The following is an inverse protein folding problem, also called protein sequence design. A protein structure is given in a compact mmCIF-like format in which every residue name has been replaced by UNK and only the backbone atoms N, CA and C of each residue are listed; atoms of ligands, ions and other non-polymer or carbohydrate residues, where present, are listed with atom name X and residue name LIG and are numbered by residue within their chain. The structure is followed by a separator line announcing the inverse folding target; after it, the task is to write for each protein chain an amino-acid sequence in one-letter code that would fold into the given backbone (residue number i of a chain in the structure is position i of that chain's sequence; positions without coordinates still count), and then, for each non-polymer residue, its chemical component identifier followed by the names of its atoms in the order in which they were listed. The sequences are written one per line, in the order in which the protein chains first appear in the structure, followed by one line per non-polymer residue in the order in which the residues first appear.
data_IF_355906640272
#
_entry.id   IF_355906640272
#
_cell.length_a   1.000
_cell.length_b   1.000
_cell.length_c   1.000
_cell.angle_alpha   90.00
_cell.angle_beta   90.00
_cell.angle_gamma   90.00
#
_symmetry.space_group_name_H-M   'P 1'
#
loop_
_entity.id
_entity.type
_entity.pdbx_description
1 polymer ?
#
# COMPACT_ATOMS: atom_id res chain seq x y z
N UNK A 1 0.46 -3.67 9.03
CA UNK A 1 1.12 -3.67 7.79
C UNK A 1 2.81 -3.98 8.41
N UNK A 2 3.22 -3.08 9.08
CA UNK A 2 4.68 -3.29 9.32
C UNK A 2 4.63 -4.82 9.83
N UNK A 3 3.90 -5.06 10.50
CA UNK A 3 4.76 -6.78 11.49
C UNK A 3 5.05 -7.47 9.46
N UNK A 4 4.15 -7.38 9.03
CA UNK A 4 3.77 -8.44 7.89
C UNK A 4 5.59 -7.87 7.23
N UNK A 5 5.33 -6.83 6.93
CA UNK A 5 6.82 -6.12 6.04
C UNK A 5 7.99 -6.90 6.62
N UNK A 6 8.67 -6.86 8.22
CA UNK A 6 9.44 -7.33 9.12
C UNK A 6 9.71 -8.99 8.72
N UNK A 7 8.06 -9.56 8.90
CA UNK A 7 8.06 -11.11 8.45
C UNK A 7 8.78 -11.36 7.43
N UNK A 8 8.55 -10.75 6.10
CA UNK A 8 8.92 -11.00 5.07
C UNK A 8 10.32 -10.74 4.89
N UNK A 9 11.43 -9.94 5.01
CA UNK A 9 12.54 -9.94 5.40
C UNK A 9 13.00 -11.43 6.02
N UNK A 10 12.26 -12.20 7.29
CA UNK A 10 12.70 -12.94 7.37
C UNK A 10 12.49 -14.28 6.47
N UNK A 11 11.82 -14.33 5.74
CA UNK A 11 10.83 -15.37 4.93
C UNK A 11 11.44 -15.56 3.58
N UNK A 12 11.72 -14.02 2.91
CA UNK A 12 12.27 -14.03 1.62
C UNK A 12 13.13 -12.66 1.17
N UNK A 13 12.89 -11.78 2.10
CA UNK A 13 13.24 -10.40 1.40
C UNK A 13 14.38 -9.91 2.14
N UNK A 14 15.85 -10.74 2.18
CA UNK A 14 16.72 -10.21 2.56
C UNK A 14 18.25 -10.48 2.08
N UNK A 15 19.26 -9.78 2.00
CA UNK A 15 20.51 -9.98 0.61
C UNK A 15 21.06 -11.65 1.52
N UNK A 16 21.28 -11.39 2.79
CA UNK A 16 21.57 -13.07 3.39
C UNK A 16 20.91 -13.97 2.85
N UNK A 17 19.67 -13.89 2.68
CA UNK A 17 18.49 -15.00 2.12
C UNK A 17 19.06 -15.19 0.72
N UNK A 18 19.02 -14.39 -0.47
CA UNK A 18 18.96 -14.45 -1.54
C UNK A 18 19.87 -15.80 -2.04
N UNK A 19 21.56 -15.61 -1.18
CA UNK A 19 22.36 -16.89 -2.05
C UNK A 19 21.78 -18.36 -1.95
N UNK A 20 20.48 -18.49 -0.86
CA UNK A 20 20.22 -19.58 -0.59
C UNK A 20 18.53 -19.88 -1.65
N UNK A 21 18.44 -19.26 -2.80
CA UNK A 21 17.64 -19.16 -3.12
C UNK A 21 17.48 -20.21 -4.01
N UNK A 22 16.44 -20.91 -5.12
CA UNK A 22 16.94 -22.30 -5.64
C UNK A 22 15.72 -21.78 -6.79
N UNK A 23 16.20 -22.62 -8.08
CA UNK A 23 15.27 -22.58 -9.14
C UNK A 23 14.93 -23.96 -9.38
N UNK A 24 13.70 -23.89 -9.79
CA UNK A 24 12.69 -25.10 -9.76
C UNK A 24 13.15 -26.05 -10.49
N UNK A 25 14.60 -26.19 -10.87
CA UNK A 25 15.30 -27.72 -10.76
C UNK A 25 15.98 -27.98 -9.76
N UNK A 26 15.70 -26.88 -8.71
CA UNK A 26 16.85 -27.23 -7.11
C UNK A 26 18.11 -26.97 -7.50
N UNK A 27 18.47 -26.33 -8.31
CA UNK A 27 20.37 -25.84 -8.08
C UNK A 27 19.45 -24.11 -8.16
N UNK A 28 20.97 -23.77 -7.08
CA UNK A 28 21.13 -22.63 -6.79
C UNK A 28 21.09 -21.49 -7.56
N UNK A 29 20.35 -20.62 -7.61
CA UNK A 29 21.49 -18.82 -8.56
C UNK A 29 22.57 -18.97 -8.46
N UNK A 30 23.00 -18.52 -9.22
CA UNK A 30 24.48 -17.61 -9.48
C UNK A 30 24.56 -16.21 -9.15
N UNK A 31 25.41 -15.70 -8.15
CA UNK A 31 25.44 -14.00 -7.68
C UNK A 31 24.45 -13.27 -8.99
N UNK A 32 25.22 -13.70 -10.25
CA UNK A 32 25.07 -12.80 -11.28
C UNK A 32 23.58 -13.15 -11.93
N UNK A 33 23.10 -14.07 -11.43
CA UNK A 33 21.19 -14.49 -11.34
C UNK A 33 20.29 -13.65 -11.00
N UNK A 34 20.91 -13.64 -9.65
CA UNK A 34 20.35 -12.62 -8.46
C UNK A 34 20.44 -10.95 -8.71
N UNK A 35 21.47 -10.68 -8.75
CA UNK A 35 21.80 -9.33 -8.97
C UNK A 35 22.21 -8.89 -9.84
N UNK A 36 22.33 -7.46 -10.38
CA UNK A 36 23.23 -6.75 -11.43
C UNK A 36 23.16 -5.39 -11.27
N UNK A 37 24.59 -4.91 -11.40
CA UNK A 37 24.48 -3.84 -11.32
C UNK A 37 24.38 -2.63 -12.64
N UNK A 38 23.06 -2.09 -12.99
CA UNK A 38 22.86 -1.58 -14.32
C UNK A 38 22.99 -0.12 -14.59
N UNK A 39 23.90 0.35 -15.15
CA UNK A 39 23.84 2.05 -15.40
C UNK A 39 22.98 2.69 -16.07
N UNK A 40 21.87 3.24 -16.15
CA UNK A 40 20.92 4.35 -16.66
C UNK A 40 21.31 4.98 -16.91
N UNK A 41 21.85 5.14 -18.71
CA UNK A 41 22.24 6.85 -18.85
C UNK A 41 21.76 7.74 -18.76
N UNK A 42 19.85 7.83 -18.80
CA UNK A 42 19.00 9.32 -18.36
C UNK A 42 19.48 9.41 -17.42
N UNK A 43 19.16 8.81 -16.29
CA UNK A 43 19.44 8.90 -14.77
C UNK A 43 21.40 9.15 -14.40
N UNK A 44 21.98 8.99 -14.82
CA UNK A 44 23.17 9.11 -14.77
C UNK A 44 23.57 8.46 -13.59
N UNK A 45 23.30 6.99 -13.47
CA UNK A 45 23.23 6.73 -12.02
C UNK A 45 23.46 5.01 -12.34
N UNK A 46 24.25 4.67 -11.36
CA UNK A 46 24.16 3.03 -11.33
C UNK A 46 23.01 3.04 -10.61
N UNK A 47 22.61 1.06 -10.78
CA UNK A 47 21.52 0.98 -9.90
C UNK A 47 21.88 -0.66 -9.32
N UNK A 48 21.30 -0.86 -8.65
CA UNK A 48 21.79 -2.77 -8.46
C UNK A 48 19.88 -3.37 -8.29
N UNK A 49 20.41 -4.03 -9.55
CA UNK A 49 18.25 -4.64 -9.33
C UNK A 49 18.74 -6.00 -9.23
N UNK A 50 17.74 -6.69 -9.05
CA UNK A 50 17.41 -8.06 -8.63
C UNK A 50 16.57 -8.60 -9.63
N UNK A 51 17.22 -9.61 -10.69
CA UNK A 51 17.08 -9.89 -11.73
C UNK A 51 16.20 -11.59 -12.08
N UNK A 52 15.61 -11.96 -10.85
CA UNK A 52 14.88 -12.96 -10.64
C UNK A 52 13.81 -12.93 -11.79
N UNK A 53 13.12 -14.49 -12.20
CA UNK A 53 12.47 -14.54 -13.28
C UNK A 53 10.99 -14.09 -13.79
N UNK A 54 10.66 -14.24 -12.48
CA UNK A 54 9.49 -14.29 -11.72
C UNK A 54 9.05 -12.72 -11.75
N UNK A 55 10.09 -12.16 -10.45
CA UNK A 55 10.13 -10.81 -10.49
C UNK A 55 9.70 -9.91 -11.75
N UNK A 56 10.92 -10.21 -12.25
CA UNK A 56 11.42 -9.33 -13.33
C UNK A 56 10.15 -9.61 -14.43
N UNK A 57 9.35 -11.07 -14.50
CA UNK A 57 8.07 -10.75 -15.47
C UNK A 57 6.77 -10.60 -14.96
N UNK A 58 6.53 -10.12 -13.75
CA UNK A 58 5.62 -9.28 -13.19
C UNK A 58 5.64 -8.09 -12.96
N UNK A 59 7.20 -7.42 -12.75
CA UNK A 59 7.71 -5.93 -13.35
C UNK A 59 7.18 -5.59 -14.47
N UNK A 60 7.37 -6.22 -15.72
CA UNK A 60 7.29 -6.02 -17.27
C UNK A 60 5.77 -6.04 -17.18
N UNK A 61 4.85 -6.60 -16.86
CA UNK A 61 4.04 -6.83 -16.90
C UNK A 61 3.34 -5.50 -16.24
N UNK A 62 3.75 -5.30 -14.98
CA UNK A 62 2.54 -4.06 -14.04
C UNK A 62 3.32 -2.34 -15.31
N UNK A 63 4.31 -2.38 -15.58
CA UNK A 63 4.97 -1.12 -15.69
C UNK A 63 5.15 -1.16 -17.10
N UNK A 64 5.00 -2.05 -17.90
CA UNK A 64 4.58 -1.83 -19.39
C UNK A 64 5.87 -1.57 -20.49
N UNK A 65 7.03 -2.20 -19.39
CA UNK A 65 8.25 -2.21 -20.00
C UNK A 65 8.86 -3.92 -20.69
N UNK A 66 8.77 -4.66 -21.23
CA UNK A 66 8.99 -6.02 -22.24
C UNK A 66 10.52 -5.88 -21.68
N UNK A 67 11.26 -4.99 -22.32
CA UNK A 67 12.66 -5.58 -22.16
C UNK A 67 13.74 -5.12 -21.05
N UNK A 68 12.70 -4.99 -19.51
CA UNK A 68 12.86 -4.74 -18.09
C UNK A 68 14.20 -6.04 -17.95
N UNK A 69 15.50 -5.13 -17.39
CA UNK A 69 16.19 -6.53 -17.05
C UNK A 69 16.02 -7.17 -15.36
N UNK A 70 15.80 -6.14 -14.40
CA UNK A 70 15.42 -6.31 -13.18
C UNK A 70 14.52 -4.94 -12.66
N UNK A 71 14.60 -5.28 -11.28
CA UNK A 71 13.90 -4.43 -10.15
C UNK A 71 15.06 -3.45 -9.17
N UNK A 72 14.59 -2.64 -9.24
CA UNK A 72 15.75 -1.78 -8.88
C UNK A 72 15.80 -2.27 -6.91
N UNK A 73 16.32 -2.36 -6.29
CA UNK A 73 16.42 -2.24 -4.96
C UNK A 73 17.01 -1.12 -4.28
N UNK A 74 16.57 -0.55 -3.16
CA UNK A 74 16.49 0.65 -2.18
C UNK A 74 18.14 0.85 -2.39
N UNK A 75 18.95 2.10 -2.70
CA UNK A 75 19.85 2.27 -2.34
C UNK A 75 20.66 3.14 -1.28
N UNK A 76 19.45 4.00 -0.75
CA UNK A 76 19.37 4.30 0.51
C UNK A 76 19.13 3.97 1.80
N UNK A 77 19.85 4.45 3.59
CA UNK A 77 19.41 4.16 4.37
C UNK A 77 20.45 3.35 4.81
N UNK A 78 21.10 2.75 3.92
CA UNK A 78 22.41 2.11 4.46
C UNK A 78 22.11 0.48 5.22
N UNK A 79 22.74 -0.44 5.95
CA UNK A 79 22.49 -1.24 5.76
C UNK A 79 21.15 -2.16 6.48
N UNK A 80 20.18 -1.07 6.56
CA UNK A 80 19.26 -1.64 7.51
C UNK A 80 17.73 -1.05 6.51
N UNK A 81 18.38 -0.79 5.14
CA UNK A 81 17.41 -0.18 4.31
C UNK A 81 18.16 -0.88 2.52
N UNK A 82 18.97 -0.20 2.55
CA UNK A 82 19.39 -0.57 0.94
C UNK A 82 20.03 -2.36 0.69
N UNK A 83 19.20 -2.46 -0.43
CA UNK A 83 19.43 -4.03 -0.65
C UNK A 83 18.46 -5.01 -0.19
N UNK A 84 17.48 -4.18 0.70
CA UNK A 84 16.74 -5.49 1.37
C UNK A 84 15.10 -5.03 0.93
N UNK A 85 15.34 -3.85 0.49
CA UNK A 85 13.84 -3.19 -0.17
C UNK A 85 13.52 -3.03 -1.51
N UNK A 86 12.14 -2.71 -1.96
CA UNK A 86 12.15 -2.19 -3.40
C UNK A 86 12.69 -0.64 -2.59
N UNK A 87 13.31 -0.15 -3.91
CA UNK A 87 13.23 1.11 -4.48
C UNK A 87 12.00 2.04 -4.46
N UNK A 88 12.15 2.96 -3.62
CA UNK A 88 11.25 4.06 -3.13
C UNK A 88 10.05 4.98 -3.63
N UNK A 89 11.29 5.42 -5.22
CA UNK A 89 10.84 6.25 -6.35
C UNK A 89 9.97 4.76 -7.08
N UNK A 90 10.11 4.08 -7.00
CA UNK A 90 9.10 3.25 -8.27
C UNK A 90 8.54 2.03 -8.03
N UNK A 91 8.60 1.87 -6.24
CA UNK A 91 7.42 1.16 -5.66
C UNK A 91 7.22 1.75 -4.54
N UNK A 92 6.66 2.83 -4.33
CA UNK A 92 6.34 3.44 -3.00
C UNK A 92 5.20 3.09 -2.16
N UNK A 93 3.97 2.14 -2.83
CA UNK A 93 3.21 1.96 -2.59
C UNK A 93 3.29 0.19 -1.94
N UNK A 94 4.13 -0.34 -2.11
CA UNK A 94 4.44 -1.67 -1.69
C UNK A 94 5.08 -1.77 -0.34
N UNK A 95 4.50 -2.73 0.09
CA UNK A 95 4.60 -3.24 1.59
C UNK A 95 6.15 -3.54 1.53
N UNK A 96 6.72 -3.61 0.69
CA UNK A 96 8.50 -3.94 0.71
C UNK A 96 8.97 -2.98 0.25
N UNK A 97 8.39 -1.50 0.74
CA UNK A 97 9.24 -0.76 0.34
C UNK A 97 9.84 0.03 1.95
N UNK A 98 11.10 1.12 1.62
CA UNK A 98 11.89 1.49 2.74
C UNK A 98 11.18 1.90 3.73
N UNK A 99 9.92 2.96 3.49
CA UNK A 99 9.20 3.45 3.96
C UNK A 99 7.87 3.39 3.50
N UNK A 100 6.70 3.08 4.30
CA UNK A 100 5.50 2.94 4.44
C UNK A 100 4.72 4.89 4.59
N UNK A 101 4.65 5.38 3.28
CA UNK A 101 3.95 6.96 3.24
C UNK A 101 2.42 6.52 2.94
N UNK A 102 1.84 5.40 1.78
CA UNK A 102 1.09 5.50 1.28
C UNK A 102 0.37 4.40 1.59
N UNK A 103 -0.97 4.15 1.18
CA UNK A 103 -1.90 3.11 1.78
C UNK A 103 -0.82 1.96 1.28
N UNK A 104 -0.50 0.82 1.80
CA UNK A 104 0.13 -0.47 1.28
C UNK A 104 -0.33 -1.70 0.21
N UNK A 105 0.30 -2.12 -0.83
CA UNK A 105 -0.49 -3.40 -1.36
C UNK A 105 0.62 -4.29 -1.22
N UNK A 106 0.17 -5.69 -0.94
CA UNK A 106 0.72 -6.45 -1.36
C UNK A 106 1.15 -7.09 -2.98
N UNK A 107 1.85 -6.27 -3.68
CA UNK A 107 2.41 -6.70 -5.14
C UNK A 107 2.37 -7.98 -5.35
N UNK A 108 2.15 -7.94 -6.75
CA UNK A 108 2.70 -9.28 -7.36
C UNK A 108 3.99 -9.43 -7.48
N UNK A 109 5.29 -8.30 -7.50
CA UNK A 109 6.63 -8.06 -7.55
C UNK A 109 7.04 -8.82 -6.10
N UNK A 110 6.96 -8.48 -5.17
CA UNK A 110 7.33 -8.77 -3.77
C UNK A 110 6.58 -10.60 -3.88
N UNK A 111 4.65 -10.98 -4.20
CA UNK A 111 4.63 -12.84 -3.77
C UNK A 111 5.84 -12.64 -5.15
N UNK A 112 6.19 -12.77 -6.30
CA UNK A 112 7.03 -13.54 -7.14
C UNK A 112 8.21 -13.82 -6.43
N UNK A 113 9.29 -12.74 -5.33
CA UNK A 113 10.02 -13.14 -4.76
C UNK A 113 9.96 -14.10 -4.22
N UNK A 114 8.74 -14.64 -3.14
CA UNK A 114 8.49 -15.42 -2.56
C UNK A 114 8.36 -16.79 -3.60
N UNK A 115 8.40 -16.69 -4.89
CA UNK A 115 7.95 -17.95 -5.74
C UNK A 115 9.53 -18.03 -6.20
N UNK A 116 10.41 -17.05 -6.44
CA UNK A 116 11.55 -17.24 -7.25
C UNK A 116 12.65 -17.53 -5.90
N UNK A 117 12.08 -17.19 -5.00
CA UNK A 117 13.11 -18.40 -4.08
C UNK A 117 13.07 -19.98 -3.85
N UNK A 118 12.06 -20.25 -4.32
CA UNK A 118 11.87 -21.55 -4.86
C UNK A 118 11.89 -22.56 -3.22
N UNK A 119 11.09 -21.47 -2.14
CA UNK A 119 10.72 -22.00 -0.66
C UNK A 119 9.17 -22.22 -0.68
N UNK A 120 8.36 -21.24 -1.38
CA UNK A 120 6.67 -21.07 -1.97
C UNK A 120 6.40 -21.16 -2.68
N UNK A 121 5.13 -21.92 -3.00
CA UNK A 121 4.07 -21.73 -4.14
C UNK A 121 3.21 -20.96 -3.53
N UNK A 122 3.13 -19.88 -4.53
CA UNK A 122 2.31 -18.45 -4.38
C UNK A 122 1.36 -18.55 -5.44
N UNK A 123 -0.01 -17.50 -4.56
CA UNK A 123 -1.27 -17.49 -5.06
C UNK A 123 -1.39 -15.72 -5.57
N UNK A 124 -1.17 -15.83 -6.56
CA UNK A 124 -1.21 -14.49 -6.99
C UNK A 124 -2.41 -13.38 -7.53
N UNK A 125 -3.53 -14.72 -7.24
CA UNK A 125 -4.89 -13.99 -7.21
C UNK A 125 -5.12 -12.75 -5.45
N UNK A 126 -4.08 -13.15 -4.43
CA UNK A 126 -4.05 -12.71 -3.25
C UNK A 126 -3.53 -11.03 -3.95
N UNK A 127 -2.80 -11.08 -4.53
CA UNK A 127 -1.66 -9.86 -5.17
C UNK A 127 -2.58 -8.43 -5.41
N UNK A 128 -2.40 -8.05 -5.28
CA UNK A 128 -2.67 -6.45 -5.58
C UNK A 128 -2.14 -5.06 -6.38
N UNK A 129 -3.02 -4.71 -7.00
CA UNK A 129 -2.22 -3.51 -8.57
C UNK A 129 -1.59 -2.82 -7.71
N UNK A 130 -0.16 -2.15 -8.28
CA UNK A 130 0.70 -1.16 -8.24
C UNK A 130 -0.41 -0.14 -9.36
N UNK A 131 -0.75 0.84 -9.03
CA UNK A 131 -0.87 2.13 -9.41
C UNK A 131 0.09 3.11 -10.12
N UNK A 132 1.19 3.09 -9.09
CA UNK A 132 2.23 4.37 -9.32
C UNK A 132 3.18 3.39 -10.50
N UNK A 133 3.21 4.09 -11.58
CA UNK A 133 3.97 4.17 -12.88
C UNK A 133 3.35 2.70 -13.05
N UNK A 134 1.97 2.51 -13.37
CA UNK A 134 1.53 1.46 -13.92
C UNK A 134 1.14 1.53 -15.52
N UNK A 135 1.72 0.76 -16.15
CA UNK A 135 1.77 1.12 -17.39
C UNK A 135 2.79 2.15 -18.20
N UNK A 136 3.26 2.83 -17.38
CA UNK A 136 4.08 4.41 -17.27
C UNK A 136 5.25 4.11 -18.76
N UNK A 137 5.88 2.32 -18.92
CA UNK A 137 6.75 2.23 -19.90
C UNK A 137 8.81 2.77 -19.31
N UNK A 138 9.22 1.67 -20.14
CA UNK A 138 10.56 1.53 -19.36
C UNK A 138 11.02 3.28 -19.03
N UNK A 139 10.65 4.35 -19.70
CA UNK A 139 11.07 5.77 -19.19
C UNK A 139 11.07 5.53 -17.94
N UNK A 140 9.99 5.56 -17.19
CA UNK A 140 9.33 5.31 -15.73
C UNK A 140 10.75 4.34 -14.77
N UNK A 141 11.40 4.02 -15.17
CA UNK A 141 12.56 2.82 -14.55
C UNK A 141 14.06 3.63 -14.51
N UNK A 142 13.85 3.97 -16.37
CA UNK A 142 15.16 4.28 -16.83
C UNK A 142 15.70 6.12 -17.02
N UNK A 143 14.90 6.62 -16.53
CA UNK A 143 14.80 8.24 -16.36
C UNK A 143 14.72 9.03 -15.58
N UNK A 144 14.95 10.19 -15.16
CA UNK A 144 14.78 10.62 -14.27
C UNK A 144 13.22 10.91 -13.92
N UNK A 145 13.10 11.37 -12.59
CA UNK A 145 11.31 12.24 -12.22
C UNK A 145 10.78 13.30 -12.64
N UNK A 146 12.01 14.30 -13.21
CA UNK A 146 11.48 15.08 -13.42
C UNK A 146 12.42 15.31 -14.98
N UNK A 147 12.12 16.68 -15.91
CA UNK A 147 12.47 17.01 -16.85
C UNK A 147 12.48 18.60 -17.00
N UNK A 148 13.44 19.26 -17.04
CA UNK A 148 13.41 20.88 -16.86
C UNK A 148 12.29 21.53 -15.91
N UNK A 149 12.52 21.23 -14.50
CA UNK A 149 11.78 21.18 -13.43
C UNK A 149 10.33 20.97 -13.44
N UNK A 150 9.79 20.29 -14.48
CA UNK A 150 8.43 19.85 -14.10
C UNK A 150 8.51 18.32 -14.22
N UNK A 151 7.63 17.91 -13.19
CA UNK A 151 7.15 16.73 -13.17
C UNK A 151 7.36 15.50 -14.70
N UNK A 152 8.31 14.33 -14.97
CA UNK A 152 7.95 14.07 -15.63
C UNK A 152 6.37 12.38 -16.09
N UNK A 153 6.42 12.11 -14.79
CA UNK A 153 5.42 11.44 -14.62
C UNK A 153 4.39 12.00 -13.48
N UNK A 154 2.95 11.26 -13.57
CA UNK A 154 1.68 11.66 -12.37
C UNK A 154 2.90 11.07 -11.20
N UNK A 155 2.42 11.53 -10.26
CA UNK A 155 2.24 11.55 -8.80
C UNK A 155 3.49 12.03 -8.35
N UNK A 156 4.62 12.70 -9.10
CA UNK A 156 5.46 14.40 -8.35
C UNK A 156 5.20 15.23 -8.44
N UNK A 157 4.96 16.28 -7.65
CA UNK A 157 5.27 17.35 -7.51
C UNK A 157 5.61 18.36 -7.25
N UNK A 158 5.37 19.96 -8.22
CA UNK A 158 6.23 20.46 -8.31
C UNK A 158 6.30 21.34 -6.86
N UNK A 159 7.77 21.75 -5.75
CA UNK A 159 7.57 22.45 -4.99
C UNK A 159 6.86 23.60 -4.77
N UNK A 160 5.88 23.00 -3.80
CA UNK A 160 4.83 24.32 -3.69
C UNK A 160 4.16 24.21 -2.01
N UNK A 161 3.80 25.52 -1.37
CA UNK A 161 3.07 25.37 -0.09
C UNK A 161 1.98 24.62 -0.50
N UNK A 162 1.41 24.45 -1.28
CA UNK A 162 -0.50 23.88 -1.76
C UNK A 162 -0.46 22.41 -1.39
N UNK A 163 -2.00 22.18 -0.95
CA UNK A 163 -1.81 20.79 -0.50
C UNK A 163 -2.71 20.09 -1.74
N UNK A 164 -3.06 19.08 -1.98
CA UNK A 164 -3.33 18.24 -3.19
C UNK A 164 -3.83 16.33 -2.65
N UNK A 165 -3.66 15.77 -3.68
CA UNK A 165 -4.26 14.55 -3.53
C UNK A 165 -2.95 13.45 -3.68
N UNK A 166 -2.74 12.54 -2.92
CA UNK A 166 -2.04 11.36 -3.08
C UNK A 166 -2.04 11.02 -4.29
N UNK A 167 -1.40 10.12 -5.13
CA UNK A 167 -1.30 9.48 -6.63
C UNK A 167 -2.67 8.15 -6.79
N UNK A 168 -3.16 7.77 -5.57
CA UNK A 168 -4.09 7.09 -5.37
C UNK A 168 -5.51 7.70 -5.48
N UNK A 169 -5.20 9.49 -4.71
CA UNK A 169 -6.65 9.45 -4.70
C UNK A 169 -7.38 9.10 -3.38
N UNK A 170 -6.21 9.01 -2.52
CA UNK A 170 -7.09 8.34 -0.92
C UNK A 170 -6.89 9.11 -0.01
N UNK A 171 -5.92 10.15 0.25
CA UNK A 171 -5.56 11.15 1.17
C UNK A 171 -5.33 12.65 0.57
N UNK A 172 -5.96 13.42 1.31
CA UNK A 172 -4.79 14.63 1.43
C UNK A 172 -3.55 15.01 1.34
N UNK A 173 -2.28 15.25 0.91
CA UNK A 173 -1.35 15.37 0.81
C UNK A 173 -0.76 16.83 0.59
N UNK A 174 0.56 16.83 0.57
CA UNK A 174 1.48 17.98 0.30
C UNK A 174 2.67 17.73 -0.53
N UNK A 175 3.18 18.39 -1.15
CA UNK A 175 4.50 17.92 -1.93
C UNK A 175 5.42 17.82 -1.07
N UNK A 176 6.02 16.85 -1.15
CA UNK A 176 7.43 16.36 -0.29
C UNK A 176 8.76 16.69 -0.61
N UNK A 177 8.94 18.22 -0.84
CA UNK A 177 10.04 19.10 -0.89
C UNK A 177 10.59 20.20 -0.04
N UNK A 178 11.51 20.05 0.13
CA UNK A 178 12.70 21.10 1.14
C UNK A 178 14.23 21.34 0.53
N UNK A 179 14.92 22.47 1.02
CA UNK A 179 16.19 22.24 0.70
C UNK A 179 16.87 21.57 1.65
N UNK A 180 17.78 20.80 1.22
CA UNK A 180 18.54 19.43 1.22
C UNK A 180 19.85 19.69 0.68
N UNK A 181 20.80 19.67 1.86
CA UNK A 181 22.45 19.73 1.99
C UNK A 181 22.71 18.48 1.11
N UNK A 182 23.67 18.75 -0.17
CA UNK A 182 24.51 18.19 -0.38
C UNK A 182 23.82 16.55 -1.63
N UNK A 183 22.52 17.32 -2.16
CA UNK A 183 21.89 16.51 -2.84
C UNK A 183 23.20 16.23 -4.31
N UNK A 184 23.27 14.28 -4.45
CA UNK A 184 23.81 13.98 -5.34
C UNK A 184 23.41 14.55 -6.89
N UNK A 185 24.50 15.11 -7.45
CA UNK A 185 24.32 15.86 -8.87
C UNK A 185 23.62 15.11 -10.16
N UNK A 186 23.42 13.95 -10.29
CA UNK A 186 22.49 12.66 -10.64
C UNK A 186 20.85 13.27 -10.30
N UNK A 187 20.65 13.90 -9.04
CA UNK A 187 19.52 13.09 -8.62
C UNK A 187 19.24 15.27 -8.09
N UNK A 188 19.72 15.91 -9.03
CA UNK A 188 19.25 17.44 -8.64
C UNK A 188 18.09 17.52 -10.12
N UNK A 189 16.73 18.34 -9.58
CA UNK A 189 15.91 18.10 -10.20
C UNK A 189 15.56 20.04 -10.97
N UNK A 190 16.35 20.71 -10.18
CA UNK A 190 15.72 22.00 -10.30
C UNK A 190 17.32 22.86 -10.39
N UNK A 191 17.08 24.22 -10.33
CA UNK A 191 18.04 24.87 -10.98
C UNK A 191 19.07 25.66 -9.57
N UNK A 192 17.75 25.73 -8.46
CA UNK A 192 18.86 24.93 -7.17
C UNK A 192 19.32 24.31 -6.73
N UNK A 193 20.38 23.63 -6.50
CA UNK A 193 21.04 22.21 -6.35
C UNK A 193 20.60 21.74 -5.10
N UNK A 194 20.48 22.71 -3.93
CA UNK A 194 19.95 22.08 -2.65
C UNK A 194 18.25 21.96 -2.54
N UNK A 195 17.07 22.20 -3.71
CA UNK A 195 15.90 22.18 -3.71
C UNK A 195 15.90 20.64 -4.29
N UNK A 196 15.15 19.78 -3.48
CA UNK A 196 14.81 18.53 -3.98
C UNK A 196 13.22 17.84 -3.11
N UNK A 197 13.41 16.89 -3.00
CA UNK A 197 12.23 15.97 -2.46
C UNK A 197 13.00 15.87 -1.00
N UNK A 198 12.30 15.56 -0.11
CA UNK A 198 12.17 15.93 1.37
C UNK A 198 12.85 13.94 1.88
N UNK A 199 12.43 13.29 0.76
CA UNK A 199 12.70 11.78 1.65
C UNK A 199 13.74 10.91 0.71
N UNK A 200 15.10 10.75 0.76
CA UNK A 200 16.20 10.54 -0.17
C UNK A 200 15.49 8.98 -0.43
N UNK A 201 14.67 8.11 0.14
CA UNK A 201 14.69 6.87 -0.94
C UNK A 201 14.15 6.90 -2.03
N UNK A 202 13.23 8.48 -2.40
CA UNK A 202 12.61 8.87 -3.81
C UNK A 202 13.34 9.49 -4.53
N UNK A 203 14.64 8.90 -4.70
CA UNK A 203 15.75 9.65 -5.50
C UNK A 203 15.55 11.09 -5.24
N UNK A 204 15.37 11.63 -4.23
CA UNK A 204 15.14 12.83 -3.61
C UNK A 204 13.87 13.50 -4.75
N UNK A 205 13.11 13.18 -5.47
CA UNK A 205 12.06 12.83 -6.14
C UNK A 205 10.70 13.89 -5.32
N UNK A 206 10.58 14.93 -5.80
CA UNK A 206 9.36 14.98 -5.24
C UNK A 206 8.08 14.38 -5.40
N UNK A 207 7.13 14.20 -4.21
CA UNK A 207 6.10 13.94 -4.55
C UNK A 207 5.03 13.81 -3.70
N UNK A 208 3.19 13.76 -4.09
CA UNK A 208 2.76 14.22 -3.46
C UNK A 208 2.52 13.03 -2.35
N UNK A 209 3.44 13.61 -0.79
CA UNK A 209 2.89 13.18 0.34
C UNK A 209 2.02 13.21 0.92
N UNK A 210 1.40 12.14 1.34
CA UNK A 210 0.10 12.02 2.14
C UNK A 210 0.24 12.33 3.73
N UNK A 211 -0.36 13.40 4.03
CA UNK A 211 -1.10 13.00 5.58
C UNK A 211 -1.29 12.47 6.50
N UNK A 212 -0.37 12.20 7.22
CA UNK A 212 -0.97 10.85 8.38
C UNK A 212 -2.60 10.60 8.51
N UNK A 213 -3.11 11.84 9.10
CA UNK A 213 -4.51 12.17 9.77
C UNK A 213 -5.41 12.63 9.02
N UNK A 214 -5.18 13.02 7.38
CA UNK A 214 -6.02 13.34 6.59
C UNK A 214 -6.11 12.25 5.38
N UNK A 215 -6.65 11.12 6.08
CA UNK A 215 -6.79 9.73 5.11
C UNK A 215 -8.33 9.81 4.11
N UNK A 216 -8.82 9.66 3.43
CA UNK A 216 -10.24 9.89 3.09
C UNK A 216 -11.22 8.41 3.26
N UNK A 217 -10.61 7.87 3.44
CA UNK A 217 -11.23 6.21 3.89
C UNK A 217 -11.13 5.75 5.43
N UNK A 218 -10.52 6.59 6.45
CA UNK A 218 -10.64 6.37 7.91
C UNK A 218 -11.01 7.20 8.44
N UNK A 219 -11.67 7.22 9.85
CA UNK A 219 -12.26 7.99 9.86
C UNK A 219 -11.09 8.83 11.54
N UNK A 220 -10.11 9.97 10.84
CA UNK A 220 -9.63 10.26 11.39
C UNK A 220 -10.02 11.08 12.65
N UNK A 221 -9.72 11.66 14.20
CA UNK A 221 -9.40 11.95 15.30
C UNK A 221 -9.84 13.15 14.82
N UNK A 222 -9.99 14.12 13.80
CA UNK A 222 -10.22 15.13 13.19
C UNK A 222 -11.35 15.68 12.95
N UNK A 223 -12.36 16.22 12.87
CA UNK A 223 -13.21 16.79 12.32
C UNK A 223 -13.04 17.01 10.60
N UNK A 224 -13.39 16.59 9.89
CA UNK A 224 -13.31 16.81 8.26
C UNK A 224 -13.65 18.23 8.38
N UNK A 225 -13.27 19.58 8.03
CA UNK A 225 -14.00 20.96 7.78
C UNK A 225 -15.37 20.58 6.95
N UNK A 226 -16.03 20.51 7.52
CA UNK A 226 -17.99 20.74 6.93
C UNK A 226 -17.94 22.53 5.72
N UNK A 227 -17.04 22.77 5.83
CA UNK A 227 -17.27 23.93 4.69
C UNK A 227 -16.30 23.83 3.45
N UNK A 228 -15.94 22.99 3.19
CA UNK A 228 -15.82 22.15 2.24
C UNK A 228 -16.32 21.39 2.07
N UNK A 229 -17.85 20.78 2.31
CA UNK A 229 -18.43 19.88 1.79
C UNK A 229 -17.91 18.62 1.85
N UNK A 230 -16.81 18.04 2.78
CA UNK A 230 -16.17 16.82 2.56
C UNK A 230 -16.76 15.92 3.32
N UNK A 231 -16.78 15.19 2.65
CA UNK A 231 -17.32 13.47 3.22
C UNK A 231 -15.94 12.13 3.14
N UNK A 232 -16.27 11.62 4.49
CA UNK A 232 -14.70 10.19 4.50
C UNK A 232 -15.96 9.18 4.42
N UNK A 233 -15.02 8.13 4.18
CA UNK A 233 -15.67 6.43 4.02
C UNK A 233 -14.62 5.88 3.42
N UNK A 234 -15.21 4.64 3.09
CA UNK A 234 -14.24 3.49 2.36
C UNK A 234 -14.06 4.00 0.76
N UNK A 235 -15.17 4.31 0.29
CA UNK A 235 -15.78 4.70 -0.52
C UNK A 235 -15.36 6.03 -1.04
N UNK A 236 -14.60 7.02 -0.21
CA UNK A 236 -14.57 8.39 -0.41
C UNK A 236 -13.09 8.70 -0.60
N UNK A 237 -12.96 9.52 -2.01
CA UNK A 237 -11.30 9.91 -2.93
C UNK A 237 -11.17 11.27 -2.64
N UNK A 238 -9.58 11.38 -2.69
CA UNK A 238 -9.08 12.83 -2.64
C UNK A 238 -9.57 13.37 -3.91
N UNK A 239 -10.33 14.66 -3.98
CA UNK A 239 -10.30 15.70 -5.20
C UNK A 239 -10.12 16.93 -4.84
N UNK A 240 -8.61 17.32 -5.85
CA UNK A 240 -8.40 19.01 -5.71
C UNK A 240 -9.34 20.08 -6.03
N UNK A 241 -9.59 20.69 -4.91
CA UNK A 241 -11.00 21.76 -5.08
C UNK A 241 -10.28 23.30 -4.86
N UNK A 242 -10.92 24.46 -5.36
CA UNK A 242 -10.76 25.44 -4.34
C UNK A 242 -12.16 25.66 -3.51
N UNK A 243 -12.98 24.87 -3.38
CA UNK A 243 -14.52 25.03 -3.10
C UNK A 243 -14.39 25.61 -1.01
N UNK A 244 -15.18 26.40 -1.43
CA UNK A 244 -15.58 27.26 0.31
C UNK A 244 -17.18 26.97 0.29
N UNK A 245 -17.84 26.74 1.22
CA UNK A 245 -19.22 27.19 1.40
C UNK A 245 -19.38 29.04 1.64
N UNK A 246 -20.61 28.80 0.82
CA UNK A 246 -20.45 30.90 0.89
C UNK A 246 -20.69 31.65 2.03
N UNK A 247 -21.04 30.67 3.17
CA UNK A 247 -20.97 31.60 4.58
C UNK A 247 -19.19 31.75 4.85
N UNK A 248 -18.27 31.33 4.37
CA UNK A 248 -17.17 32.08 4.88
C UNK A 248 -16.17 32.58 4.13
N UNK A 249 -15.32 33.10 4.26
CA UNK A 249 -14.48 34.62 3.19
C UNK A 249 -13.67 33.39 2.55
N UNK A 250 -13.90 33.78 1.31
CA UNK A 250 -13.39 33.04 0.21
C UNK A 250 -11.69 32.93 -0.10
N UNK A 251 -10.98 31.64 -0.12
CA UNK A 251 -9.57 31.87 -0.36
C UNK A 251 -9.72 30.77 -1.84
N UNK A 252 -9.21 31.72 -3.20
CA UNK A 252 -8.94 30.66 -4.15
C UNK A 252 -7.94 29.38 -3.94
N UNK A 253 -6.87 29.05 -3.19
CA UNK A 253 -5.88 28.53 -2.91
C UNK A 253 -6.42 26.68 -2.71
N UNK A 254 -5.97 26.41 -3.96
CA UNK A 254 -6.19 24.47 -3.87
C UNK A 254 -5.95 23.63 -2.92
N UNK A 255 -6.84 22.39 -2.79
CA UNK A 255 -6.29 21.55 -1.71
C UNK A 255 -7.02 20.23 -2.40
N UNK A 256 -6.27 19.43 -1.65
CA UNK A 256 -7.01 18.35 -1.61
C UNK A 256 -7.86 18.22 -0.62
N UNK A 257 -9.70 17.82 -0.89
CA UNK A 257 -10.41 17.30 -0.22
C UNK A 257 -11.14 15.68 -0.06
N UNK A 258 -11.98 15.30 0.82
CA UNK A 258 -12.18 13.78 0.67
C UNK A 258 -13.85 13.98 0.36
N UNK A 259 -14.20 13.87 -0.85
CA UNK A 259 -15.41 13.30 -1.29
C UNK A 259 -15.91 11.44 -1.28
N UNK A 260 -16.77 11.42 -0.81
CA UNK A 260 -17.61 10.02 -0.92
C UNK A 260 -17.87 9.58 -2.42
N UNK A 261 -17.37 8.75 -3.04
CA UNK A 261 -18.23 8.51 -4.40
C UNK A 261 -19.31 7.60 -4.40
N UNK A 262 -20.40 8.43 -4.83
CA UNK A 262 -21.56 7.34 -5.10
C UNK A 262 -21.49 5.84 -5.73
N UNK A 263 -21.63 6.19 -7.15
CA UNK A 263 -21.40 5.55 -7.75
C UNK A 263 -20.71 6.12 -9.26
N UNK A 264 -20.36 5.13 -10.34
CA UNK A 264 -19.58 5.91 -11.80
C UNK A 264 -20.01 4.98 -12.69
N UNK A 265 -20.31 5.71 -14.04
CA UNK A 265 -20.64 5.37 -14.85
C UNK A 265 -19.71 5.19 -16.28
N UNK A 266 -20.32 5.12 -17.46
CA UNK A 266 -19.20 5.35 -18.60
C UNK A 266 -19.05 6.67 -18.61
N UNK A 267 -19.97 7.53 -18.61
CA UNK A 267 -19.88 9.30 -18.73
C UNK A 267 -19.89 10.25 -17.43
N UNK A 268 -19.61 9.72 -16.09
CA UNK A 268 -19.44 10.68 -14.95
C UNK A 268 -19.26 9.39 -13.97
N UNK A 269 -18.31 10.37 -13.04
CA UNK A 269 -18.41 9.53 -11.30
C UNK A 269 -19.35 10.65 -10.73
N UNK A 270 -21.03 10.07 -9.91
CA UNK A 270 -21.16 11.10 -8.68
C UNK A 270 -21.06 10.88 -7.55
N UNK A 271 -20.74 11.98 -7.42
CA UNK A 271 -19.37 12.75 -5.76
C UNK A 271 -20.83 13.45 -4.62
N UNK A 272 -20.29 12.87 -3.43
CA UNK A 272 -21.28 13.83 -2.35
C UNK A 272 -20.30 14.65 -1.80
N UNK A 273 -20.83 15.65 -2.23
CA UNK A 273 -20.72 17.44 -1.66
C UNK A 273 -21.14 18.08 -0.64
N UNK A 274 -21.00 17.96 0.39
CA UNK A 274 -22.40 18.39 1.40
C UNK A 274 -23.44 17.73 1.48
N UNK A 275 -24.29 18.30 1.38
CA UNK A 275 -25.67 17.53 1.26
C UNK A 275 -25.80 17.01 -0.34
N UNK A 276 -25.13 17.27 -1.13
CA UNK A 276 -25.66 17.52 -3.10
C UNK A 276 -24.91 16.12 -3.52
N UNK A 277 -25.59 15.74 -4.38
CA UNK A 277 -24.97 14.56 -5.45
C UNK A 277 -24.37 15.35 -6.68
N UNK A 278 -23.13 15.17 -7.07
CA UNK A 278 -22.84 16.42 -8.39
C UNK A 278 -21.92 15.25 -9.18
N UNK A 279 -22.06 15.25 -10.28
CA UNK A 279 -21.45 14.65 -11.14
C UNK A 279 -20.11 15.18 -12.09
N UNK A 280 -19.18 14.39 -11.91
CA UNK A 280 -17.76 15.09 -12.63
C UNK A 280 -17.49 14.09 -13.67
N UNK A 281 -17.88 14.96 -15.03
CA UNK A 281 -17.65 14.33 -16.29
C UNK A 281 -16.12 13.41 -16.27
N UNK A 282 -16.07 12.35 -17.18
CA UNK A 282 -15.32 11.62 -17.44
C UNK A 282 -13.89 12.36 -17.86
N UNK A 283 -13.94 13.16 -18.75
CA UNK A 283 -12.85 13.67 -19.15
C UNK A 283 -12.21 14.84 -18.60
N UNK A 284 -13.51 14.79 -17.16
CA UNK A 284 -12.57 15.77 -16.14
C UNK A 284 -12.67 17.27 -16.20
N UNK A 285 -12.66 17.80 -15.10
CA UNK A 285 -12.65 19.40 -15.46
C UNK A 285 -13.39 20.20 -14.21
N UNK A 286 -13.30 21.31 -14.75
CA UNK A 286 -14.04 22.04 -13.26
C UNK A 286 -15.25 22.26 -13.30
N UNK A 287 -15.93 21.92 -12.20
CA UNK A 287 -17.75 21.92 -11.65
C UNK A 287 -17.70 23.55 -10.84
N UNK A 288 -19.00 23.65 -11.07
CA UNK A 288 -19.16 24.89 -9.65
C UNK A 288 -20.32 24.26 -9.13
N UNK A 289 -20.25 24.32 -7.87
CA UNK A 289 -21.66 23.72 -7.13
C UNK A 289 -22.44 25.02 -6.47
N UNK A 290 -23.37 25.03 -6.74
CA UNK A 290 -24.62 25.78 -5.54
C UNK A 290 -24.48 26.11 -3.80
N UNK A 291 -24.09 27.00 -3.75
CA UNK A 291 -23.85 27.23 -2.02
C UNK A 291 -22.07 27.22 -1.85
N UNK A 292 -21.35 26.83 -2.87
CA UNK A 292 -19.99 27.34 -2.45
C UNK A 292 -19.19 28.31 -3.71
N UNK A 293 -18.50 28.88 -2.99
CA UNK A 293 -17.57 29.49 -3.89
C UNK A 293 -16.84 28.53 -4.50
N UNK A 294 -15.67 29.00 -5.56
CA UNK A 294 -14.77 28.38 -6.06
C UNK A 294 -15.17 27.14 -6.61
N UNK A 295 -14.20 25.74 -7.50
CA UNK A 295 -14.49 24.45 -7.98
C UNK A 295 -13.90 23.60 -7.80
N UNK A 296 -14.72 22.56 -7.70
CA UNK A 296 -14.10 21.34 -7.76
C UNK A 296 -13.58 20.88 -9.22
N UNK A 297 -12.13 20.30 -8.61
CA UNK A 297 -11.33 19.85 -9.86
C UNK A 297 -11.50 18.44 -10.17
N UNK A 298 -12.72 18.17 -10.89
CA UNK A 298 -12.90 16.63 -11.17
C UNK A 298 -11.71 16.05 -12.17
N UNK A 299 -11.24 15.34 -11.11
CA UNK A 299 -9.94 14.16 -12.47
C UNK A 299 -10.64 13.29 -13.15
N UNK A 300 -10.11 12.94 -14.29
CA UNK A 300 -11.02 12.20 -14.95
C UNK A 300 -11.46 11.02 -13.87
N UNK A 301 -12.24 10.46 -14.56
CA UNK A 301 -13.51 9.74 -14.16
C UNK A 301 -12.33 8.34 -13.57
N UNK A 302 -12.31 7.79 -14.14
CA UNK A 302 -11.09 6.38 -14.03
C UNK A 302 -10.46 6.88 -13.07
N UNK A 303 -10.04 7.90 -12.76
CA UNK A 303 -8.96 8.15 -11.26
C UNK A 303 -9.65 7.94 -10.17
N UNK A 304 -11.00 8.21 -10.55
CA UNK A 304 -12.16 8.41 -9.17
C UNK A 304 -13.15 6.86 -8.91
N UNK A 305 -12.82 6.18 -10.25
CA UNK A 305 -13.77 4.81 -10.80
C UNK A 305 -12.74 3.66 -10.61
N UNK A 306 -11.95 3.86 -10.91
CA UNK A 306 -10.34 2.52 -11.39
C UNK A 306 -10.16 1.61 -9.95
N UNK A 307 -9.81 1.06 -9.98
CA UNK A 307 -9.00 0.10 -8.88
C UNK A 307 -8.31 1.20 -8.34
N UNK A 308 -8.02 0.71 -6.25
CA UNK A 308 -7.37 1.14 -5.49
C UNK A 308 -6.90 -0.05 -4.73
N UNK A 309 -6.04 0.23 -4.13
CA UNK A 309 -5.39 -0.16 -2.54
C UNK A 309 -6.77 -0.82 -1.98
N UNK A 310 -6.98 -2.20 -2.32
CA UNK A 310 -8.03 -2.36 -0.75
C UNK A 310 -7.85 -2.15 -0.07
N UNK A 311 -9.34 -1.55 1.12
CA UNK A 311 -9.00 -1.40 2.81
C UNK A 311 -8.46 -1.82 3.16
N UNK A 312 -7.18 -1.48 4.30
CA UNK A 312 -6.45 -2.14 4.93
C UNK A 312 -5.68 -3.49 3.77
N UNK A 313 -5.34 -3.51 3.20
CA UNK A 313 -5.24 -4.51 2.36
C UNK A 313 -6.17 -6.35 2.54
N UNK A 314 -7.47 -5.67 2.55
CA UNK A 314 -8.51 -6.93 3.18
C UNK A 314 -7.88 -7.85 4.53
N UNK A 315 -6.97 -7.46 5.27
CA UNK A 315 -6.31 -7.69 6.60
C UNK A 315 -5.43 -9.01 6.13
N UNK A 316 -5.08 -9.34 5.22
CA UNK A 316 -4.55 -10.49 4.52
C UNK A 316 -5.82 -11.39 4.64
N UNK A 317 -7.24 -11.38 4.58
CA UNK A 317 -8.09 -12.62 5.29
C UNK A 317 -9.07 -12.93 3.85
N UNK A 318 -8.76 -11.88 2.41
CA UNK A 318 -9.77 -11.88 1.30
C UNK A 318 -9.17 -11.63 0.16
N UNK A 319 -9.74 -11.84 -0.65
CA UNK A 319 -8.73 -11.34 -2.19
C UNK A 319 -9.39 -9.96 -2.64
N UNK A 320 -8.74 -8.92 -3.36
CA UNK A 320 -8.81 -7.58 -3.84
C UNK A 320 -9.56 -7.72 -4.83
N UNK A 321 -10.32 -7.33 -5.33
CA UNK A 321 -10.76 -7.18 -6.59
C UNK A 321 -11.49 -6.05 -6.58
N UNK A 322 -10.70 -5.41 -7.54
CA UNK A 322 -11.29 -3.77 -8.23
C UNK A 322 -11.57 -2.68 -6.85
N UNK A 323 -10.18 -3.37 -6.08
CA UNK A 323 -10.45 -2.14 -4.68
C UNK A 323 -11.35 -2.29 -3.75
N UNK A 324 -12.39 -3.45 -3.96
CA UNK A 324 -13.14 -4.04 -2.91
C UNK A 324 -12.90 -5.67 -2.80
N UNK A 325 -13.12 -6.08 -0.81
CA UNK A 325 -12.60 -6.85 -0.61
C UNK A 325 -13.32 -7.68 -0.26
N UNK A 326 -12.92 -9.06 -0.85
CA UNK A 326 -14.33 -10.45 -0.92
C UNK A 326 -13.68 -11.39 0.14
N UNK A 327 -13.81 -11.62 1.24
CA UNK A 327 -13.73 -11.96 2.54
C UNK A 327 -13.55 -13.60 2.57
N UNK A 328 -12.42 -14.33 2.97
CA UNK A 328 -12.61 -15.48 2.98
C UNK A 328 -14.08 -15.58 4.51
N UNK A 329 -14.13 -16.87 4.62
CA UNK A 329 -15.13 -17.28 5.41
C UNK A 329 -14.58 -17.52 6.48
N UNK A 330 -15.50 -16.93 7.11
CA UNK A 330 -15.52 -16.18 8.61
C UNK A 330 -15.16 -14.62 8.82
N UNK A 331 -14.26 -13.55 8.02
CA UNK A 331 -14.73 -12.61 7.91
C UNK A 331 -15.43 -11.54 6.91
N UNK A 332 -15.71 -10.65 7.94
CA UNK A 332 -16.47 -9.91 6.65
C UNK A 332 -16.03 -8.50 7.02
N UNK A 333 -16.54 -7.37 6.45
CA UNK A 333 -17.08 -5.95 6.14
C UNK A 333 -15.95 -5.47 5.27
N UNK A 334 -15.72 -3.88 5.30
CA UNK A 334 -14.67 -3.80 3.99
C UNK A 334 -13.06 -4.38 3.90
N UNK A 335 -12.68 -4.16 5.03
CA UNK A 335 -11.33 -4.48 4.86
C UNK A 335 -11.15 -6.33 5.70
N UNK A 336 -12.21 -6.95 5.20
CA UNK A 336 -12.13 -8.41 5.94
C UNK A 336 -11.70 -8.30 7.55
N UNK A 337 -11.68 -7.36 8.04
CA UNK A 337 -11.42 -8.05 9.65
C UNK A 337 -12.21 -9.33 10.62
N UNK A 338 -11.84 -10.06 11.10
CA UNK A 338 -12.63 -11.05 12.11
C UNK A 338 -14.24 -10.53 12.25
N UNK A 339 -15.11 -11.01 11.70
CA UNK A 339 -16.47 -11.03 11.50
C UNK A 339 -16.98 -11.40 12.97
N UNK A 340 -16.39 -12.11 13.76
CA UNK A 340 -16.27 -12.64 14.89
C UNK A 340 -15.22 -12.79 15.67
N UNK A 341 -15.57 -13.02 16.91
CA UNK A 341 -14.31 -13.79 17.81
C UNK A 341 -13.63 -14.67 17.23
N UNK A 342 -12.53 -14.92 16.99
CA UNK A 342 -11.77 -16.28 16.65
C UNK A 342 -12.12 -17.55 17.63
N UNK A 343 -13.42 -17.71 18.76
CA UNK A 343 -13.86 -18.66 19.59
C UNK A 343 -15.09 -19.26 18.79
N UNK A 344 -15.34 -17.92 18.07
CA UNK A 344 -16.96 -18.61 17.08
C UNK A 344 -16.34 -19.11 16.13
N UNK A 345 -17.57 -19.98 16.14
CA UNK A 345 -17.56 -20.80 14.39
C UNK A 345 -18.20 -20.33 13.23
N UNK A 346 -19.26 -19.47 13.64
CA UNK A 346 -20.24 -18.35 13.26
C UNK A 346 -20.71 -17.37 13.70
N UNK A 347 -21.29 -15.85 14.06
CA UNK A 347 -22.09 -15.09 14.23
C UNK A 347 -22.96 -14.35 13.76
N UNK A 348 -23.42 -13.53 14.06
CA UNK A 348 -24.87 -12.43 13.72
C UNK A 348 -24.03 -10.78 13.43
N UNK A 349 -22.89 -10.79 13.62
CA UNK A 349 -22.02 -9.69 13.10
C UNK A 349 -20.81 -9.34 14.11
N UNK A 350 -20.55 -8.61 14.05
CA UNK A 350 -18.64 -8.08 14.61
C UNK A 350 -18.70 -7.83 16.27
N UNK A 351 -17.85 -8.69 16.89
CA UNK A 351 -17.94 -8.50 17.89
C UNK A 351 -18.55 -10.28 19.00
N UNK A 352 -17.11 -10.03 20.21
CA UNK A 352 -17.24 -10.86 21.02
C UNK A 352 -18.63 -11.30 21.49
N UNK A 353 -19.77 -10.99 21.69
CA UNK A 353 -20.65 -11.57 22.11
C UNK A 353 -22.06 -12.13 20.76
N UNK A 354 -21.31 -11.66 19.48
CA UNK A 354 -22.66 -11.82 18.23
C UNK A 354 -22.72 -13.40 17.76
N UNK A 355 -21.50 -14.41 18.75
CA UNK A 355 -21.53 -15.89 18.37
C UNK A 355 -22.73 -16.40 17.83
N UNK A 356 -23.26 -17.05 16.84
CA UNK A 356 -24.33 -17.88 16.80
C UNK A 356 -23.76 -19.50 16.82
N UNK A 357 -22.47 -19.84 16.82
CA UNK A 357 -22.37 -20.79 16.88
C UNK A 357 -20.93 -21.23 17.07
N UNK A 358 -20.28 -21.73 18.47
CA UNK A 358 -19.01 -22.16 18.55
C UNK A 358 -17.99 -23.54 18.42
N UNK A 359 -17.13 -23.25 18.03
CA UNK A 359 -15.95 -24.12 18.14
C UNK A 359 -16.19 -25.66 18.68
N UNK A 360 -15.01 -26.77 18.28
CA UNK A 360 -15.72 -27.49 19.13
C UNK A 360 -14.99 -27.90 20.56
N UNK A 361 -15.58 -27.83 21.94
CA UNK A 361 -14.76 -27.95 22.75
C UNK A 361 -14.81 -26.38 23.66
N UNK A 362 -15.48 -25.45 22.86
CA UNK A 362 -16.30 -24.32 23.12
C UNK A 362 -17.86 -24.14 23.55
N UNK A 363 -18.09 -23.74 24.57
CA UNK A 363 -19.45 -23.70 24.91
C UNK A 363 -20.12 -21.59 24.97
N UNK A 364 -21.43 -21.84 24.14
CA UNK A 364 -21.62 -20.39 23.85
C UNK A 364 -22.56 -20.09 24.74
N UNK A 365 -22.04 -18.81 25.69
CA UNK A 365 -22.44 -18.19 26.78
C UNK A 365 -22.96 -16.72 26.66
N UNK A 366 -24.03 -16.23 26.76
CA UNK A 366 -24.01 -14.95 26.53
C UNK A 366 -23.68 -14.42 24.90
N UNK A 367 -23.66 -15.14 23.83
CA UNK A 367 -23.56 -14.75 22.43
C UNK A 367 -22.03 -14.93 22.62
N UNK A 368 -20.93 -15.08 23.30
CA UNK A 368 -19.87 -15.32 23.32
C UNK A 368 -19.87 -17.15 23.50
N UNK A 369 -18.36 -17.50 22.75
CA UNK A 369 -18.08 -18.74 22.89
C UNK A 369 -16.65 -18.72 23.84
N UNK A 370 -16.91 -19.92 24.68
CA UNK A 370 -15.58 -19.41 25.76
C UNK A 370 -15.25 -21.60 25.93
N UNK A 371 -14.16 -21.14 25.86
CA UNK A 371 -13.50 -23.12 26.05
C UNK A 371 -13.73 -23.54 27.21
N UNK A 372 -14.26 -24.52 27.79
CA UNK A 372 -14.42 -25.23 28.54
C UNK A 372 -13.03 -25.43 29.73
N UNK A 373 -13.65 -24.93 31.18
CA UNK A 373 -12.24 -25.11 31.69
C UNK A 373 -11.58 -26.27 31.45
N UNK A 374 -9.82 -25.94 31.55
CA UNK A 374 -9.22 -26.82 31.30
C UNK A 374 -8.22 -27.38 29.59
N UNK A 375 -9.22 -26.14 28.92
CA UNK A 375 -8.72 -26.23 27.51
C UNK A 375 -8.52 -24.92 26.85
N UNK A 376 -7.65 -24.83 26.33
CA UNK A 376 -7.40 -23.27 25.47
C UNK A 376 -7.89 -23.38 24.22
N UNK A 377 -8.06 -22.50 23.33
CA UNK A 377 -8.52 -22.41 21.40
C UNK A 377 -6.97 -22.66 20.61
N UNK A 378 -7.30 -23.48 20.15
CA UNK A 378 -6.32 -23.38 19.01
C UNK A 378 -6.72 -22.81 17.83
N UNK A 379 -6.06 -21.80 17.16
CA UNK A 379 -6.21 -21.05 16.42
C UNK A 379 -6.14 -21.63 15.34
N UNK A 380 -5.14 -22.51 14.79
CA UNK A 380 -4.35 -23.62 13.85
C UNK A 380 -5.72 -24.53 13.66
N UNK A 381 -6.41 -25.13 14.82
CA UNK A 381 -7.09 -26.34 14.37
C UNK A 381 -8.79 -26.35 14.77
N UNK A 382 -9.10 -25.01 15.40
CA UNK A 382 -10.42 -24.16 15.06
C UNK A 382 -11.17 -25.25 16.18
N UNK A 383 -10.25 -25.28 17.26
CA UNK A 383 -10.97 -26.65 18.33
C UNK A 383 -10.36 -26.11 19.95
N UNK A 384 -11.36 -25.99 20.87
CA UNK A 384 -10.07 -25.84 22.10
C UNK A 384 -9.63 -27.47 22.73
N UNK A 385 -8.97 -27.46 23.04
CA UNK A 385 -7.72 -28.39 23.20
C UNK A 385 -6.80 -28.09 24.54
N UNK A 386 -6.93 -29.28 25.17
CA UNK A 386 -6.44 -29.19 26.55
C UNK A 386 -4.61 -28.07 26.86
N UNK A 387 -4.98 -27.95 27.53
CA UNK A 387 -3.22 -27.08 27.95
C UNK A 387 -2.64 -27.70 27.84
N UNK A 388 -1.11 -27.52 26.83
CA UNK A 388 -0.37 -28.22 27.28
C UNK A 388 0.67 -28.11 28.65
N UNK A 389 0.72 -28.99 29.70
CA UNK A 389 1.31 -29.24 30.27
C UNK A 389 3.43 -28.79 30.10
N UNK A 390 3.57 -27.40 29.89
CA UNK A 390 5.09 -27.47 29.51
C UNK A 390 5.76 -27.53 30.56
N UNK A 391 6.27 -28.77 30.88
CA UNK A 391 7.64 -29.01 31.72
C UNK A 391 8.28 -29.32 31.02
N UNK A 392 9.46 -28.13 31.28
CA UNK A 392 10.94 -27.68 30.83
C UNK A 392 11.82 -29.27 31.65
N UNK A 393 12.49 -30.20 30.79
CA UNK A 393 13.38 -31.01 30.81
C UNK A 393 14.59 -30.33 29.84
N UNK A 394 15.54 -29.61 30.50
CA UNK A 394 16.47 -29.25 29.98
C UNK A 394 17.79 -31.21 29.49
N UNK A 395 17.64 -31.10 28.47
CA UNK A 395 18.74 -32.00 28.35
C UNK A 395 19.45 -31.23 26.91
N UNK A 396 20.94 -31.15 27.42
CA UNK A 396 22.00 -30.78 26.03
C UNK A 396 21.69 -31.53 25.42
N UNK A 397 22.22 -30.88 23.78
CA UNK A 397 22.64 -31.52 22.66
C UNK A 397 21.12 -31.81 22.09
N UNK A 398 20.86 -30.63 21.30
CA UNK A 398 20.26 -29.95 19.51
C UNK A 398 19.63 -29.40 20.05
N UNK A 399 19.75 -28.03 19.59
CA UNK A 399 18.84 -27.13 19.41
C UNK A 399 17.87 -26.63 18.00
N UNK A 400 16.45 -27.91 18.96
CA UNK A 400 15.36 -27.42 17.92
C UNK A 400 14.93 -26.13 18.06
N UNK A 401 15.24 -25.16 17.30
CA UNK A 401 14.22 -24.09 17.36
C UNK A 401 12.86 -24.01 16.69
N UNK A 402 11.80 -24.68 17.69
CA UNK A 402 10.42 -24.63 16.99
C UNK A 402 10.10 -23.26 18.43
N UNK A 403 8.83 -22.97 17.18
CA UNK A 403 8.38 -21.86 18.05
C UNK A 403 8.98 -20.37 18.68
N UNK A 404 9.13 -19.32 17.29
CA UNK A 404 8.77 -17.84 17.69
C UNK A 404 8.13 -16.99 16.59
N UNK A 405 6.41 -17.89 16.05
CA UNK A 405 5.93 -16.92 15.43
C UNK A 405 4.24 -16.88 15.88
N UNK A 406 4.44 -17.35 17.25
CA UNK A 406 3.12 -17.42 17.91
C UNK A 406 2.34 -16.27 18.71
N UNK A 407 2.78 -14.93 18.24
CA UNK A 407 1.84 -13.90 18.63
C UNK A 407 1.18 -12.72 17.74
N UNK A 408 1.74 -13.32 16.47
CA UNK A 408 0.64 -11.67 15.42
C UNK A 408 -0.09 -12.57 14.55
N UNK A 409 -0.76 -13.15 14.71
CA UNK A 409 -1.96 -13.45 13.58
C UNK A 409 -3.66 -13.51 14.15
#
# INVERSE_FOLDING_TARGET
MVSIHEITHALAFAPELFDLFKKPNGLPYSDDEITKEIYFPNREKWVTVLTLPTVVSKAREIFGCENLEGIELEDYGGSGSAGSHWDMRILPGDYMSPQLSFESVFSAITLALFQDSGWYDVNFDYSQQILWGHKAGCEWLEDKCFRDENPKFSGFCKPSNRTGCDVYHLSESFCASKLVNNIPTNEQYFNDPDLGGSVSYADFCPYMYPFSNRKCRELSSLSYPKYYGESVGVNSRCVESTLLNKKYKFSPEIKGNCYEVINCTYTYATLRVGDQEVNCPFDGGNITIKGYNGVLICPNSDVLCSEKPCFHACSGQGKCINGKCHCNQGFEGDDCTPGCELTCKSCKGPGKFNCSSCWEGADLIDGACSCRPGTEFSYYKKICVESPKVSFSVNSEKLIVITLLYLFF
#
